data_IF_171164764683
#
_entry.id   IF_171164764683
#
_cell.length_a   1.000
_cell.length_b   1.000
_cell.length_c   1.000
_cell.angle_alpha   90.00
_cell.angle_beta   90.00
_cell.angle_gamma   90.00
#
_symmetry.space_group_name_H-M   'P 1'
#
loop_
_entity.id
_entity.type
_entity.pdbx_description
1 polymer ?
#
# COMPACT_ATOMS: atom_id res chain seq x y z
N UNK A 1 14.54 -4.40 5.64
CA UNK A 1 13.60 -3.76 5.61
C UNK A 1 12.46 -5.04 4.81
N UNK A 2 11.35 -4.93 4.78
CA UNK A 2 10.29 -5.64 5.21
C UNK A 2 8.86 -5.04 4.42
N UNK A 3 8.32 -5.54 3.02
CA UNK A 3 7.45 -5.21 2.73
C UNK A 3 6.00 -5.39 3.46
N UNK A 4 5.43 -4.74 3.65
CA UNK A 4 3.71 -4.83 4.43
C UNK A 4 2.68 -4.76 3.59
N UNK A 5 2.01 -5.86 3.74
CA UNK A 5 0.56 -6.33 3.35
C UNK A 5 -0.09 -5.52 4.37
N UNK A 6 -1.87 -5.00 3.28
CA UNK A 6 -2.78 -4.55 4.16
C UNK A 6 -2.90 -5.88 5.24
N UNK A 7 -3.22 -4.50 6.60
CA UNK A 7 -3.72 -5.77 7.67
C UNK A 7 -4.07 -5.08 9.35
N UNK A 8 -3.66 -5.57 9.84
CA UNK A 8 -3.92 -5.15 11.56
C UNK A 8 -2.38 -5.14 12.31
N UNK A 9 -1.61 -3.33 12.31
CA UNK A 9 -0.11 -4.08 13.38
C UNK A 9 -0.88 -3.33 14.43
N UNK A 10 -0.25 -4.32 15.20
CA UNK A 10 -0.40 -4.52 16.80
C UNK A 10 0.75 -4.17 17.62
N UNK A 11 1.43 -3.09 18.72
CA UNK A 11 2.06 -2.52 19.11
C UNK A 11 2.13 -2.14 20.45
N UNK A 12 2.79 -2.38 21.29
CA UNK A 12 2.54 -2.08 23.18
C UNK A 12 2.93 -0.72 22.97
N UNK A 13 2.10 0.27 23.40
CA UNK A 13 2.84 1.45 24.18
C UNK A 13 3.23 1.62 25.39
N UNK A 14 3.79 2.81 25.72
CA UNK A 14 4.87 2.95 27.06
C UNK A 14 4.37 2.68 28.71
N UNK A 15 2.67 2.25 29.04
CA UNK A 15 1.64 1.58 29.48
C UNK A 15 1.54 0.53 29.32
N UNK A 16 1.95 -0.28 28.67
CA UNK A 16 1.92 -1.75 28.52
C UNK A 16 0.47 -2.11 28.03
N UNK A 17 -0.07 -1.37 27.07
CA UNK A 17 -1.67 -1.23 26.56
C UNK A 17 -1.24 -1.58 24.92
N UNK A 18 -1.88 -2.95 24.64
CA UNK A 18 -1.56 -3.19 22.70
C UNK A 18 -2.74 -1.89 22.32
N UNK A 19 -1.95 -1.59 21.50
CA UNK A 19 -2.73 -0.85 20.24
C UNK A 19 -2.65 -0.79 19.16
N UNK A 20 -3.90 -0.68 18.29
CA UNK A 20 -3.85 -1.82 17.00
C UNK A 20 -4.30 -0.84 16.22
N UNK A 21 -3.65 -0.99 15.14
CA UNK A 21 -3.63 0.36 13.70
C UNK A 21 -4.20 -0.20 12.61
N UNK A 22 -5.28 -0.65 11.79
CA UNK A 22 -5.49 -0.82 10.72
C UNK A 22 -4.33 0.01 9.74
N UNK A 23 -3.47 -0.72 9.04
CA UNK A 23 -2.29 -0.37 8.06
C UNK A 23 -3.00 -0.92 6.44
N UNK A 24 -2.65 -0.43 5.40
CA UNK A 24 -2.39 -0.14 4.00
C UNK A 24 -1.27 -1.06 3.87
N UNK A 25 -0.85 -1.10 2.57
CA UNK A 25 0.59 -1.10 1.89
C UNK A 25 1.83 -0.30 2.39
N UNK A 26 3.10 -1.00 2.83
CA UNK A 26 3.98 0.13 3.28
C UNK A 26 4.91 -0.81 3.16
N UNK A 27 6.10 0.08 3.73
CA UNK A 27 7.85 -1.06 4.01
C UNK A 27 7.76 -0.67 5.83
N UNK A 28 8.46 -1.33 6.41
CA UNK A 28 8.92 -1.70 7.68
C UNK A 28 10.38 -1.61 7.92
N UNK A 29 11.15 -0.75 8.44
CA UNK A 29 12.42 -0.80 8.36
C UNK A 29 13.42 -0.58 10.25
N UNK A 30 13.63 -1.77 10.29
CA UNK A 30 14.11 -2.01 11.50
C UNK A 30 15.54 -1.67 12.01
N UNK A 31 16.71 -0.40 12.51
CA UNK A 31 17.73 -0.24 12.80
C UNK A 31 17.88 0.02 14.09
N UNK A 32 18.13 -1.58 14.94
CA UNK A 32 18.90 -1.27 16.34
C UNK A 32 17.77 -2.03 16.74
N UNK A 33 17.24 -0.80 18.15
CA UNK A 33 15.94 -0.73 18.94
C UNK A 33 15.03 -0.22 18.09
N UNK A 34 15.21 0.78 17.07
CA UNK A 34 14.41 1.70 16.56
C UNK A 34 13.36 0.74 15.48
N UNK A 35 12.19 0.96 15.41
CA UNK A 35 11.25 0.05 14.33
C UNK A 35 10.42 1.41 13.83
N UNK A 36 10.82 1.88 12.18
CA UNK A 36 9.91 2.51 11.70
C UNK A 36 9.00 2.24 10.47
N UNK A 37 7.67 2.45 10.86
CA UNK A 37 6.39 2.07 9.62
C UNK A 37 5.96 2.60 8.94
N UNK A 38 6.43 2.97 7.36
CA UNK A 38 5.80 4.09 6.50
C UNK A 38 4.79 3.34 6.01
N UNK A 39 3.30 3.80 5.66
CA UNK A 39 2.11 3.14 4.84
C UNK A 39 1.46 3.91 4.54
N UNK A 40 0.96 3.80 3.39
CA UNK A 40 0.40 5.10 2.74
C UNK A 40 -1.42 5.77 3.46
N UNK A 41 -1.53 4.64 4.41
CA UNK A 41 -3.04 4.90 5.34
C UNK A 41 -3.14 4.10 6.13
N UNK A 42 -3.62 4.75 7.38
CA UNK A 42 -3.46 4.19 9.06
C UNK A 42 -4.51 4.42 9.64
N UNK A 43 -5.16 3.93 10.37
CA UNK A 43 -6.13 3.96 11.48
C UNK A 43 -6.04 3.51 12.42
N UNK A 44 -5.88 4.12 13.85
CA UNK A 44 -6.09 3.89 14.95
C UNK A 44 -7.25 3.61 15.43
N UNK A 45 -7.34 2.90 16.68
CA UNK A 45 -9.11 2.25 17.10
C UNK A 45 -9.03 0.98 18.36
N UNK A 46 -10.23 1.56 19.00
CA UNK A 46 -10.15 0.24 19.72
C UNK A 46 -10.91 -0.74 19.54
N UNK A 47 -12.22 -0.63 18.14
CA UNK A 47 -12.90 -1.41 17.80
C UNK A 47 -12.22 -2.09 16.69
N UNK A 48 -12.03 -3.55 17.01
CA UNK A 48 -10.52 -4.25 16.08
C UNK A 48 -11.72 -4.93 14.65
N UNK A 49 -13.43 -4.89 14.91
CA UNK A 49 -14.45 -5.09 13.49
C UNK A 49 -14.29 -4.04 12.86
N UNK A 50 -14.31 -2.64 13.68
CA UNK A 50 -14.61 -1.48 12.36
C UNK A 50 -12.95 -1.12 11.86
N UNK A 51 -12.01 -1.87 12.41
CA UNK A 51 -10.75 -1.71 12.14
C UNK A 51 -10.18 -3.10 10.93
N UNK A 52 -10.73 -4.45 10.96
CA UNK A 52 -10.84 -5.04 10.42
C UNK A 52 -11.59 -4.52 8.98
N UNK A 53 -13.07 -4.43 9.12
CA UNK A 53 -13.81 -3.46 7.92
C UNK A 53 -13.09 -2.59 6.96
N UNK A 54 -12.15 -1.68 7.81
CA UNK A 54 -11.00 -0.71 6.74
C UNK A 54 -10.20 -1.50 6.33
N UNK A 55 -9.62 -2.50 6.30
CA UNK A 55 -8.65 -2.98 5.67
C UNK A 55 -8.85 -3.69 4.58
N UNK A 56 -10.32 -4.38 4.98
CA UNK A 56 -10.90 -5.31 3.73
C UNK A 56 -11.50 -4.79 2.73
N UNK A 57 -12.65 -3.42 3.59
CA UNK A 57 -12.95 -2.74 2.44
C UNK A 57 -12.54 -1.37 1.65
N UNK A 58 -11.88 -0.69 2.25
CA UNK A 58 -11.38 0.30 1.94
C UNK A 58 -9.94 0.23 1.20
N UNK A 59 -9.07 -0.79 1.72
CA UNK A 59 -7.52 -0.44 1.78
C UNK A 59 -7.22 -1.67 0.44
N UNK A 60 -7.67 -2.94 0.25
CA UNK A 60 -7.92 -3.76 -0.30
C UNK A 60 -8.91 -2.96 -1.90
N UNK A 61 -9.90 -2.36 -1.59
CA UNK A 61 -10.27 -1.86 -2.44
C UNK A 61 -10.04 -0.78 -3.68
N UNK A 62 -8.61 0.36 -3.04
CA UNK A 62 -8.36 1.32 -2.90
C UNK A 62 -7.21 0.83 -3.93
N UNK A 63 -6.37 -0.32 -3.25
CA UNK A 63 -5.26 -0.61 -4.40
C UNK A 63 -5.39 -1.41 -5.44
N UNK A 64 -6.87 -2.14 -5.61
CA UNK A 64 -7.23 -2.65 -6.65
C UNK A 64 -7.42 -1.57 -7.86
N UNK A 65 -8.22 -0.62 -7.33
CA UNK A 65 -8.47 0.33 -8.62
C UNK A 65 -7.20 1.29 -8.53
N UNK A 66 -6.24 1.56 -7.82
CA UNK A 66 -4.90 2.13 -8.13
C UNK A 66 -4.42 1.15 -9.33
N UNK A 67 -3.56 -0.25 -8.31
CA UNK A 67 -3.32 -0.95 -9.84
C UNK A 67 -3.75 -1.13 -10.91
N UNK A 68 -5.40 -1.21 -11.41
CA UNK A 68 -6.12 -1.37 -12.57
C UNK A 68 -5.65 0.21 -13.38
N UNK A 69 -5.71 1.01 -12.60
CA UNK A 69 -5.51 2.80 -13.40
C UNK A 69 -3.98 2.53 -14.18
N UNK A 70 -3.06 1.95 -12.96
CA UNK A 70 -1.43 2.34 -13.02
C UNK A 70 -1.09 1.42 -14.82
N UNK A 71 -2.04 -0.09 -14.82
CA UNK A 71 -2.22 -1.07 -16.05
C UNK A 71 -2.45 -0.35 -16.92
N UNK A 72 -3.99 0.16 -17.19
CA UNK A 72 -3.93 0.65 -17.86
C UNK A 72 -3.03 2.42 -18.72
N UNK A 73 -2.71 2.76 -17.57
CA UNK A 73 -1.83 3.41 -18.26
C UNK A 73 -0.77 3.11 -18.75
N UNK A 74 -0.02 2.49 -18.27
CA UNK A 74 1.33 1.61 -18.66
C UNK A 74 0.83 0.75 -19.84
N UNK A 75 -0.09 0.71 -20.45
CA UNK A 75 -0.31 -0.10 -21.94
C UNK A 75 -0.49 1.17 -22.65
N UNK A 76 -1.01 2.39 -22.66
CA UNK A 76 -1.05 3.55 -23.35
C UNK A 76 0.35 3.97 -23.34
N UNK A 77 1.01 4.31 -22.78
CA UNK A 77 2.51 4.62 -22.67
C UNK A 77 3.06 3.84 -23.42
N UNK A 78 3.13 2.14 -23.15
CA UNK A 78 3.83 1.01 -24.59
C UNK A 78 3.38 1.21 -25.42
N UNK A 79 2.26 1.42 -26.16
CA UNK A 79 1.27 1.36 -27.20
C UNK A 79 1.63 2.90 -28.27
N UNK A 80 2.12 3.61 -27.26
CA UNK A 80 1.97 5.37 -27.67
C UNK A 80 4.05 5.18 -28.27
N UNK A 81 4.40 4.58 -27.57
CA UNK A 81 6.11 4.33 -27.66
C UNK A 81 6.48 3.50 -28.51
N UNK A 82 5.86 2.64 -29.14
CA UNK A 82 5.52 1.49 -30.33
C UNK A 82 5.33 2.09 -31.31
N UNK A 83 4.29 2.91 -31.56
CA UNK A 83 3.52 3.13 -32.42
C UNK A 83 4.71 4.78 -33.08
N UNK A 84 5.42 5.57 -32.25
CA UNK A 84 6.50 6.27 -32.40
C UNK A 84 7.79 5.69 -33.22
N UNK A 85 8.02 4.45 -32.42
CA UNK A 85 9.59 4.04 -32.91
C UNK A 85 9.16 3.24 -34.45
N UNK A 86 7.57 2.80 -34.54
CA UNK A 86 6.89 2.41 -35.83
C UNK A 86 7.27 3.71 -37.48
N UNK A 87 7.06 4.50 -37.00
CA UNK A 87 7.23 6.09 -37.87
C UNK A 87 8.69 6.54 -37.33
N UNK A 88 9.62 6.68 -36.56
CA UNK A 88 11.37 6.72 -36.68
C UNK A 88 11.62 5.63 -37.51
N UNK A 89 11.80 4.44 -37.65
CA UNK A 89 11.77 3.06 -38.57
C UNK A 89 10.73 3.03 -39.77
N UNK A 90 10.82 3.86 -40.65
CA UNK A 90 9.49 3.94 -41.71
C UNK A 90 10.12 2.37 -42.62
N UNK A 91 9.58 2.22 -43.32
CA UNK A 91 9.38 0.46 -44.38
C UNK A 91 10.59 0.85 -45.20
#
# INVERSE_FOLDING_TARGET
MAALTPGILVYENAAQEDIYVAVDQGVLVKTGARVMVSVRRALAGKDLALLRAAVEQEFLTLDAREQDLRQVMARLESGFVQRMVRFEHGP
#
